data_IF_753845528102
#
_entry.id   IF_753845528102
#
_cell.length_a   1.000
_cell.length_b   1.000
_cell.length_c   1.000
_cell.angle_alpha   90.00
_cell.angle_beta   90.00
_cell.angle_gamma   90.00
#
_symmetry.space_group_name_H-M   'P 1'
#
loop_
_entity.id
_entity.type
_entity.pdbx_description
1 polymer ?
#
# COMPACT_ATOMS: atom_id res chain seq x y z
N UNK A 1 75.15 -32.31 1.45
CA UNK A 1 73.85 -32.75 1.25
C UNK A 1 72.78 -31.88 2.12
N UNK A 2 72.95 -30.62 2.87
CA UNK A 2 72.23 -29.81 3.19
C UNK A 2 71.53 -29.34 2.36
N UNK A 3 71.82 -28.73 0.93
CA UNK A 3 71.26 -27.97 0.03
C UNK A 3 70.37 -28.30 -0.32
N UNK A 4 70.30 -29.41 -0.85
CA UNK A 4 69.30 -29.80 -1.30
C UNK A 4 67.50 -29.83 -0.55
N UNK A 5 68.22 -30.37 1.01
CA UNK A 5 66.72 -30.51 1.87
C UNK A 5 66.44 -28.72 1.68
N UNK A 6 67.33 -28.08 1.71
CA UNK A 6 66.61 -26.68 1.97
C UNK A 6 65.75 -26.38 0.68
N UNK A 7 66.52 -26.68 -0.44
CA UNK A 7 65.63 -26.48 -1.51
C UNK A 7 64.38 -26.99 -1.73
N UNK A 8 63.94 -28.36 -1.26
CA UNK A 8 62.71 -28.84 -1.22
C UNK A 8 61.86 -28.14 -0.40
N UNK A 9 62.17 -27.67 0.36
CA UNK A 9 61.09 -26.83 1.74
C UNK A 9 60.83 -25.76 0.66
N UNK A 10 61.87 -24.96 0.30
CA UNK A 10 61.72 -23.65 -0.39
C UNK A 10 60.07 -24.30 -1.56
N UNK A 11 60.47 -24.73 -2.43
CA UNK A 11 59.57 -25.10 -3.23
C UNK A 11 58.39 -25.90 -2.72
N UNK A 12 58.36 -26.69 -1.86
CA UNK A 12 57.26 -26.71 -1.40
C UNK A 12 56.10 -25.51 -0.88
N UNK A 13 56.86 -24.75 0.05
CA UNK A 13 56.15 -23.19 0.57
C UNK A 13 55.92 -22.49 -1.04
N UNK A 14 56.66 -22.38 -1.59
CA UNK A 14 56.06 -21.72 -2.72
C UNK A 14 55.34 -22.85 -3.43
N UNK A 15 55.21 -23.98 -3.97
CA UNK A 15 54.13 -24.18 -4.24
C UNK A 15 52.63 -24.43 -3.24
N UNK A 16 52.84 -24.49 -2.08
CA UNK A 16 51.46 -23.89 -1.29
C UNK A 16 51.07 -22.93 -1.16
N UNK A 17 51.90 -21.70 -1.47
CA UNK A 17 50.89 -20.59 -1.38
C UNK A 17 51.00 -20.42 -2.95
N UNK A 18 51.13 -20.64 -4.40
CA UNK A 18 50.64 -20.90 -5.46
C UNK A 18 49.24 -21.51 -5.41
N UNK A 19 49.19 -22.68 -4.82
CA UNK A 19 47.98 -23.46 -4.70
C UNK A 19 47.26 -22.74 -3.96
N UNK A 20 47.40 -22.03 -2.57
CA UNK A 20 46.24 -21.10 -2.40
C UNK A 20 46.00 -19.53 -2.96
N UNK A 21 46.95 -19.04 -3.88
CA UNK A 21 46.66 -17.83 -4.80
C UNK A 21 45.90 -18.60 -5.99
N UNK A 22 45.88 -19.49 -6.32
CA UNK A 22 45.12 -19.92 -7.36
C UNK A 22 43.63 -19.88 -6.60
N UNK A 23 43.10 -20.72 -5.63
CA UNK A 23 42.20 -21.28 -4.93
C UNK A 23 41.42 -20.17 -4.86
N UNK A 24 41.92 -18.95 -3.70
CA UNK A 24 41.76 -17.54 -3.54
C UNK A 24 41.19 -16.67 -4.73
N UNK A 25 42.02 -17.21 -5.71
CA UNK A 25 41.11 -16.27 -6.96
C UNK A 25 40.06 -16.65 -7.43
N UNK A 26 40.01 -17.81 -7.96
CA UNK A 26 38.88 -19.03 -8.28
C UNK A 26 37.24 -18.32 -7.20
N UNK A 27 38.01 -18.87 -6.10
CA UNK A 27 36.74 -18.47 -5.07
C UNK A 27 36.10 -17.39 -5.34
N UNK A 28 36.88 -16.07 -5.35
CA UNK A 28 36.19 -14.92 -5.54
C UNK A 28 35.83 -14.48 -6.94
N UNK A 29 36.10 -14.88 -7.78
CA UNK A 29 35.61 -15.04 -9.15
C UNK A 29 34.11 -15.95 -8.93
N UNK A 30 33.85 -16.84 -8.76
CA UNK A 30 32.65 -17.37 -8.38
C UNK A 30 31.68 -16.94 -7.59
N UNK A 31 32.13 -16.26 -6.85
CA UNK A 31 31.22 -15.71 -5.64
C UNK A 31 30.55 -14.24 -6.18
N UNK A 32 31.18 -13.23 -7.26
CA UNK A 32 30.88 -12.78 -7.81
C UNK A 32 30.10 -13.09 -9.43
N UNK A 33 30.33 -14.26 -10.03
CA UNK A 33 29.44 -14.57 -10.68
C UNK A 33 27.90 -15.41 -10.15
N UNK A 34 28.16 -15.69 -9.33
CA UNK A 34 26.79 -16.17 -8.25
C UNK A 34 26.08 -15.06 -7.85
N UNK A 35 26.69 -13.96 -7.59
CA UNK A 35 26.12 -12.63 -7.20
C UNK A 35 25.58 -11.90 -8.45
N UNK A 36 26.13 -12.13 -9.48
CA UNK A 36 25.16 -11.65 -10.95
C UNK A 36 23.84 -12.82 -11.30
N UNK A 37 24.55 -13.81 -10.77
CA UNK A 37 23.02 -14.69 -11.21
C UNK A 37 22.18 -14.59 -10.31
N UNK A 38 22.64 -14.58 -8.70
CA UNK A 38 21.11 -13.74 -8.07
C UNK A 38 20.46 -12.38 -8.35
N UNK A 39 21.36 -11.90 -8.59
CA UNK A 39 20.47 -10.32 -9.21
C UNK A 39 19.81 -10.38 -10.32
N UNK A 40 20.38 -11.17 -11.49
CA UNK A 40 19.50 -11.26 -12.34
C UNK A 40 18.36 -12.61 -12.28
N UNK A 41 18.05 -13.32 -11.45
CA UNK A 41 16.99 -14.23 -11.16
C UNK A 41 16.18 -13.52 -10.48
N UNK A 42 16.51 -11.99 -9.44
CA UNK A 42 15.83 -11.46 -9.15
C UNK A 42 14.94 -10.53 -9.59
N UNK A 43 16.01 -9.66 -11.03
CA UNK A 43 15.31 -9.30 -12.04
C UNK A 43 14.25 -9.68 -12.39
N UNK A 44 14.10 -10.81 -13.38
CA UNK A 44 13.43 -11.63 -14.06
C UNK A 44 12.20 -12.03 -13.18
N UNK A 45 12.17 -12.39 -12.00
CA UNK A 45 11.46 -12.56 -10.50
C UNK A 45 9.82 -10.91 -10.92
N UNK A 46 10.99 -10.07 -10.45
CA UNK A 46 10.02 -8.74 -10.79
C UNK A 46 9.54 -8.59 -11.69
N UNK A 47 10.51 -8.86 -12.90
CA UNK A 47 9.64 -8.26 -14.24
C UNK A 47 8.41 -9.17 -14.28
N UNK A 48 8.55 -10.40 -14.33
CA UNK A 48 7.40 -11.51 -14.21
C UNK A 48 6.06 -10.85 -13.36
N UNK A 49 6.41 -11.04 -12.41
CA UNK A 49 5.30 -9.84 -10.89
C UNK A 49 4.65 -8.73 -11.75
N UNK A 50 5.45 -7.98 -12.35
CA UNK A 50 4.93 -6.64 -12.62
C UNK A 50 4.42 -7.01 -14.07
N UNK A 51 4.66 -7.78 -15.25
CA UNK A 51 3.58 -7.90 -16.22
C UNK A 51 2.68 -8.86 -16.18
N UNK A 52 2.43 -10.02 -15.19
CA UNK A 52 1.46 -10.69 -14.31
C UNK A 52 0.36 -9.53 -13.83
N UNK A 53 0.76 -8.30 -12.94
CA UNK A 53 0.05 -7.29 -12.18
C UNK A 53 -0.33 -6.13 -13.77
N UNK A 54 0.51 -5.91 -14.80
CA UNK A 54 -0.54 -5.10 -15.50
C UNK A 54 -0.84 -5.89 -16.52
N UNK A 55 -1.00 -7.02 -16.94
CA UNK A 55 -2.04 -7.93 -17.47
C UNK A 55 -3.31 -8.31 -16.64
N UNK A 56 -3.54 -8.34 -15.33
CA UNK A 56 -4.65 -8.20 -14.38
C UNK A 56 -4.85 -6.78 -14.60
N UNK A 57 -4.10 -5.69 -14.67
CA UNK A 57 -4.70 -4.13 -14.68
C UNK A 57 -5.56 -3.87 -16.10
N UNK A 58 -4.90 -4.57 -17.22
CA UNK A 58 -5.26 -4.63 -17.95
C UNK A 58 -6.73 -5.12 -18.55
N UNK A 59 -6.71 -6.47 -17.95
CA UNK A 59 -8.28 -6.94 -17.78
C UNK A 59 -9.08 -6.23 -17.15
N UNK A 60 -9.16 -5.92 -15.85
CA UNK A 60 -9.68 -4.89 -15.30
C UNK A 60 -10.16 -4.03 -15.69
N UNK A 61 -9.45 -3.30 -16.89
CA UNK A 61 -9.41 -1.36 -17.70
C UNK A 61 -10.42 -1.87 -18.35
N UNK A 62 -10.83 -3.32 -19.28
CA UNK A 62 -11.46 -3.50 -20.02
C UNK A 62 -13.02 -4.21 -19.41
N UNK A 63 -12.92 -4.45 -17.99
CA UNK A 63 -14.36 -4.88 -17.44
C UNK A 63 -15.20 -3.26 -17.31
N UNK A 64 -16.54 -3.93 -17.83
CA UNK A 64 -17.44 -2.63 -17.58
C UNK A 64 -18.00 -2.35 -16.03
N UNK A 65 -16.88 -2.90 -15.37
CA UNK A 65 -17.33 -2.34 -14.03
C UNK A 65 -16.40 -0.92 -13.82
N UNK A 66 -14.77 -1.29 -14.28
CA UNK A 66 -14.19 -0.20 -15.10
C UNK A 66 -14.54 1.25 -15.79
N UNK A 67 -15.28 1.24 -16.82
CA UNK A 67 -16.13 1.76 -17.81
C UNK A 67 -17.15 2.60 -17.32
N UNK A 68 -17.87 1.97 -16.06
CA UNK A 68 -19.17 2.14 -15.55
C UNK A 68 -18.72 3.23 -14.32
N UNK A 69 -17.54 3.03 -13.28
CA UNK A 69 -16.54 3.72 -12.42
C UNK A 69 -16.53 4.83 -12.75
N UNK A 70 -15.81 4.60 -14.32
CA UNK A 70 -14.98 6.03 -14.89
C UNK A 70 -16.20 6.88 -15.16
N UNK A 71 -17.09 6.15 -15.99
CA UNK A 71 -18.17 7.19 -16.21
C UNK A 71 -19.05 8.32 -15.19
N UNK A 72 -18.58 7.53 -14.31
CA UNK A 72 -19.70 8.23 -12.77
C UNK A 72 -18.91 9.06 -12.19
N UNK A 73 -17.63 8.65 -12.57
CA UNK A 73 -16.55 9.66 -11.09
C UNK A 73 -16.00 10.78 -12.59
N UNK A 74 -15.88 10.44 -13.78
CA UNK A 74 -15.33 11.69 -15.11
C UNK A 74 -16.95 12.35 -16.04
N UNK A 75 -17.69 11.59 -15.66
CA UNK A 75 -18.99 12.22 -16.46
C UNK A 75 -19.83 12.36 -15.45
N UNK A 76 -20.04 12.47 -14.50
CA UNK A 76 -20.86 12.12 -13.41
C UNK A 76 -22.43 11.57 -14.31
N UNK A 77 -22.43 10.57 -15.15
CA UNK A 77 -23.29 9.88 -15.90
C UNK A 77 -23.81 8.82 -14.59
N UNK A 78 -24.82 8.36 -14.77
CA UNK A 78 -25.91 7.54 -13.95
C UNK A 78 -26.50 6.93 -14.79
N UNK A 79 -27.03 5.43 -14.67
CA UNK A 79 -27.85 4.63 -15.42
C UNK A 79 -29.47 5.43 -15.23
N UNK A 80 -30.16 5.01 -16.29
CA UNK A 80 -31.70 6.08 -16.33
C UNK A 80 -32.08 5.20 -14.97
N UNK A 81 -32.29 4.20 -14.18
CA UNK A 81 -33.27 3.57 -13.19
C UNK A 81 -32.24 4.05 -12.38
N UNK A 82 -31.48 4.74 -11.84
CA UNK A 82 -30.62 5.49 -11.14
C UNK A 82 -31.10 7.14 -10.22
N UNK A 83 -31.35 6.62 -9.10
CA UNK A 83 -31.67 7.63 -7.82
C UNK A 83 -30.44 8.31 -7.57
N UNK A 84 -30.38 9.39 -7.83
CA UNK A 84 -28.92 10.44 -7.17
C UNK A 84 -29.74 11.27 -5.85
N UNK A 85 -28.76 10.74 -4.38
CA UNK A 85 -29.69 11.42 -3.26
C UNK A 85 -28.41 12.38 -3.31
N UNK A 86 -28.98 13.50 -3.72
CA UNK A 86 -27.85 14.78 -2.61
C UNK A 86 -28.15 14.89 -1.37
N UNK A 87 -27.53 15.53 -0.44
CA UNK A 87 -27.69 15.39 0.53
C UNK A 87 -27.44 17.02 1.12
N UNK A 88 -27.88 17.73 1.11
CA UNK A 88 -27.84 19.19 1.51
C UNK A 88 -28.32 19.27 2.73
N UNK A 89 -26.96 20.43 2.98
CA UNK A 89 -27.00 20.65 4.55
C UNK A 89 -28.56 21.68 4.77
N UNK A 90 -29.14 20.45 5.58
CA UNK A 90 -30.45 21.77 6.24
C UNK A 90 -30.27 23.61 5.98
N UNK A 91 -30.82 24.00 5.65
CA UNK A 91 -30.42 25.80 5.69
C UNK A 91 -31.26 26.01 7.48
N UNK A 92 -30.11 26.23 8.14
CA UNK A 92 -29.76 26.21 9.45
C UNK A 92 -31.11 27.46 9.85
N UNK A 93 -32.24 26.56 10.56
CA UNK A 93 -33.61 27.47 10.50
C UNK A 93 -32.27 28.58 11.56
N UNK A 94 -32.65 29.89 10.43
CA UNK A 94 -32.65 31.20 11.46
C UNK A 94 -32.83 31.37 12.53
N UNK A 95 -32.00 31.00 13.97
CA UNK A 95 -32.08 31.54 14.89
C UNK A 95 -33.06 32.96 15.39
N UNK A 96 -34.04 32.71 15.64
CA UNK A 96 -34.95 33.70 16.17
C UNK A 96 -34.49 33.85 17.31
N UNK A 97 -34.14 34.98 17.90
CA UNK A 97 -33.12 35.58 19.23
C UNK A 97 -34.69 35.19 20.21
N UNK A 98 -34.78 34.62 21.01
CA UNK A 98 -35.47 34.38 22.21
C UNK A 98 -34.81 35.32 23.22
N UNK A 99 -34.81 36.52 23.49
CA UNK A 99 -34.19 37.38 24.69
C UNK A 99 -35.16 36.79 25.87
N UNK A 100 -34.16 36.06 27.03
CA UNK A 100 -34.95 36.08 28.16
C UNK A 100 -34.08 34.89 28.89
N UNK A 101 -34.07 34.58 30.25
CA UNK A 101 -33.49 33.36 30.80
C UNK A 101 -33.47 31.84 30.40
N UNK A 102 -33.38 31.32 29.30
CA UNK A 102 -33.66 29.88 28.61
C UNK A 102 -34.48 29.08 30.01
N UNK A 103 -35.00 28.73 29.86
CA UNK A 103 -35.36 28.17 30.99
C UNK A 103 -35.11 26.68 30.36
N UNK A 104 -34.18 25.97 31.11
CA UNK A 104 -32.77 24.80 31.40
C UNK A 104 -34.20 23.86 30.45
N UNK A 105 -33.49 23.13 29.70
CA UNK A 105 -34.36 22.39 28.24
C UNK A 105 -35.02 21.16 29.12
N UNK A 106 -34.88 20.67 30.35
CA UNK A 106 -35.39 19.71 31.06
C UNK A 106 -36.65 20.18 31.53
N UNK A 107 -37.04 21.61 31.83
CA UNK A 107 -37.92 21.89 32.61
C UNK A 107 -39.51 21.91 31.22
N UNK A 108 -38.62 22.63 30.13
CA UNK A 108 -39.84 22.37 28.67
C UNK A 108 -40.03 21.08 28.20
N UNK A 109 -39.23 19.99 28.71
CA UNK A 109 -39.65 18.74 28.17
C UNK A 109 -40.65 18.37 29.45
N UNK A 110 -40.45 18.54 30.70
CA UNK A 110 -40.92 18.14 31.68
C UNK A 110 -42.37 18.79 31.24
N UNK A 111 -42.55 20.07 31.03
CA UNK A 111 -43.97 20.42 30.97
C UNK A 111 -44.73 19.94 29.73
N UNK A 112 -43.94 19.67 28.77
CA UNK A 112 -44.42 19.04 27.39
C UNK A 112 -45.19 17.64 27.68
N UNK A 113 -44.62 17.09 28.14
CA UNK A 113 -44.85 15.73 29.06
C UNK A 113 -45.98 15.45 30.21
N UNK A 114 -46.01 16.66 31.21
CA UNK A 114 -46.73 16.30 32.63
C UNK A 114 -46.91 17.72 32.68
N UNK A 115 -47.02 18.26 32.23
CA UNK A 115 -47.25 19.82 32.54
C UNK A 115 -49.07 19.65 32.12
N UNK A 116 -49.83 21.09 32.96
CA UNK A 116 -51.24 20.84 33.26
C UNK A 116 -52.09 20.61 31.99
N UNK A 117 -52.55 19.67 31.73
CA UNK A 117 -53.59 19.45 30.56
C UNK A 117 -54.87 20.88 30.66
N UNK A 118 -54.86 21.61 30.38
CA UNK A 118 -55.78 22.70 30.22
C UNK A 118 -56.91 21.92 29.47
N UNK A 119 -57.82 21.44 30.84
CA UNK A 119 -58.95 20.96 30.32
C UNK A 119 -59.80 22.28 29.13
N UNK A 120 -59.79 22.06 28.11
CA UNK A 120 -60.65 22.60 26.94
C UNK A 120 -62.20 22.25 26.89
N UNK A 121 -63.10 22.99 27.96
CA UNK A 121 -64.85 22.63 27.74
C UNK A 121 -65.22 22.96 26.66
#
# INVERSE_FOLDING_TARGET
>A
MQINQKVYRVIGVFLLFYMFFVVGRTSYQSYKIDKKIEGMKKQVQTLENDNKQLTQDIEYFKTDAYREKTARQRLGLKKPDEKVIVIVPSKEPEKQKEEGPEKSNFIKWWDLFFGPKEDQA
#
